data_IF_207505052428
#
_entry.id   IF_207505052428
#
_cell.length_a   1.000
_cell.length_b   1.000
_cell.length_c   1.000
_cell.angle_alpha   90.00
_cell.angle_beta   90.00
_cell.angle_gamma   90.00
#
_symmetry.space_group_name_H-M   'P 1'
#
loop_
_entity.id
_entity.type
_entity.pdbx_description
1 polymer ?
#
# COMPACT_ATOMS: atom_id res chain seq x y z
N UNK A 1 32.54 3.75 21.44
CA UNK A 1 31.32 2.84 20.38
C UNK A 1 29.94 3.63 20.21
N UNK A 2 29.67 4.01 18.98
CA UNK A 2 27.92 3.74 19.32
C UNK A 2 27.41 2.36 18.34
N UNK A 3 27.06 1.85 18.81
CA UNK A 3 26.79 0.45 18.05
C UNK A 3 25.06 0.62 18.00
N UNK A 4 24.38 0.39 16.97
CA UNK A 4 22.97 0.41 16.71
C UNK A 4 22.22 -1.34 16.40
N UNK A 5 21.63 -1.60 17.52
CA UNK A 5 20.83 -2.49 17.62
C UNK A 5 19.34 -2.46 17.04
N UNK A 6 19.55 -3.57 15.78
CA UNK A 6 18.39 -3.64 15.27
C UNK A 6 17.91 -5.42 16.18
N UNK A 7 16.74 -5.09 17.13
CA UNK A 7 15.93 -6.07 17.54
C UNK A 7 14.85 -6.48 16.72
N UNK A 8 15.16 -7.83 16.64
CA UNK A 8 13.35 -8.31 16.07
C UNK A 8 13.03 -9.63 17.34
N UNK A 9 11.70 -9.46 17.30
CA UNK A 9 11.43 -10.09 18.77
C UNK A 9 10.66 -11.60 18.07
N UNK A 10 9.97 -12.43 19.29
CA UNK A 10 9.04 -13.59 18.45
C UNK A 10 7.84 -13.01 17.65
N UNK A 11 7.38 -12.07 17.81
CA UNK A 11 5.90 -11.54 17.33
C UNK A 11 6.63 -10.93 15.74
N UNK A 12 7.65 -10.96 15.83
CA UNK A 12 8.05 -10.34 14.87
C UNK A 12 8.05 -8.66 14.58
N UNK A 13 8.03 -8.07 16.00
CA UNK A 13 8.00 -6.66 16.02
C UNK A 13 9.37 -6.23 15.97
N UNK A 14 9.73 -4.73 15.99
CA UNK A 14 10.98 -4.75 14.99
C UNK A 14 11.23 -3.66 16.22
N UNK A 15 12.27 -3.54 17.01
CA UNK A 15 12.94 -2.45 17.63
C UNK A 15 14.16 -2.06 17.69
N UNK A 16 14.39 -0.72 17.12
CA UNK A 16 16.01 -0.30 16.81
C UNK A 16 15.99 0.69 17.53
N UNK A 17 17.49 0.03 18.68
CA UNK A 17 17.82 1.10 19.54
C UNK A 17 19.60 1.70 19.51
N UNK A 18 20.40 2.44 19.90
CA UNK A 18 21.31 2.97 19.94
C UNK A 18 22.06 2.77 21.55
N UNK A 19 23.28 2.36 21.35
CA UNK A 19 23.88 1.79 22.52
C UNK A 19 24.94 2.63 22.54
N UNK A 20 25.71 3.32 23.28
CA UNK A 20 26.96 4.38 23.83
C UNK A 20 27.83 2.85 24.24
N UNK A 21 28.72 2.38 23.90
CA UNK A 21 30.04 1.25 24.61
C UNK A 21 31.39 1.20 24.60
N UNK A 22 31.98 0.84 25.26
CA UNK A 22 33.51 0.71 24.72
C UNK A 22 33.96 -0.78 24.49
N UNK A 23 35.19 -0.28 23.27
CA UNK A 23 35.12 -1.62 22.62
C UNK A 23 35.34 -3.00 23.38
N UNK A 24 36.51 -2.69 24.58
CA UNK A 24 36.30 -3.12 25.71
C UNK A 24 35.21 -4.50 26.53
N UNK A 25 34.03 -3.83 25.51
CA UNK A 25 32.96 -4.27 26.58
C UNK A 25 32.96 -5.59 26.57
N UNK A 26 32.43 -6.52 27.66
CA UNK A 26 32.39 -7.97 27.17
C UNK A 26 31.14 -8.12 27.19
N UNK A 27 30.65 -9.39 25.64
CA UNK A 27 29.20 -9.27 25.22
C UNK A 27 28.06 -10.21 26.43
N UNK A 28 28.73 -10.30 27.81
CA UNK A 28 27.77 -10.75 28.34
C UNK A 28 27.02 -9.17 29.07
N UNK A 29 27.76 -8.33 29.47
CA UNK A 29 27.10 -7.06 30.10
C UNK A 29 26.60 -6.54 29.16
N UNK A 30 27.00 -6.74 27.48
CA UNK A 30 26.15 -6.23 26.05
C UNK A 30 24.88 -6.67 25.92
N UNK A 31 24.72 -7.95 26.12
CA UNK A 31 23.54 -8.36 26.20
C UNK A 31 22.27 -8.74 27.67
N UNK A 32 23.00 -7.49 28.70
CA UNK A 32 22.15 -7.18 29.82
C UNK A 32 21.65 -5.88 29.35
N UNK A 33 22.41 -4.69 28.60
CA UNK A 33 21.83 -3.71 28.12
C UNK A 33 20.85 -3.92 27.13
N UNK A 34 21.11 -4.53 26.30
CA UNK A 34 19.99 -4.74 25.18
C UNK A 34 18.80 -5.72 25.87
N UNK A 35 18.77 -6.50 26.72
CA UNK A 35 17.47 -6.63 27.56
C UNK A 35 16.59 -5.40 28.50
N UNK A 36 17.21 -4.50 29.19
CA UNK A 36 16.85 -3.08 29.40
C UNK A 36 16.34 -2.17 28.23
N UNK A 37 16.43 -2.85 26.98
CA UNK A 37 16.03 -1.39 25.64
C UNK A 37 15.21 -2.28 25.26
N UNK A 38 15.18 -3.13 25.07
CA UNK A 38 14.44 -4.55 23.98
C UNK A 38 13.26 -5.09 24.87
N UNK A 39 13.55 -4.99 26.23
CA UNK A 39 12.61 -6.10 27.08
C UNK A 39 12.42 -7.46 26.62
N UNK A 40 13.32 -7.99 26.08
CA UNK A 40 13.68 -9.47 25.46
C UNK A 40 14.72 -10.17 26.85
N UNK A 41 14.27 -10.92 27.53
CA UNK A 41 15.10 -12.02 28.57
C UNK A 41 16.56 -12.27 28.16
N UNK A 42 17.31 -11.80 28.75
CA UNK A 42 19.17 -12.29 28.32
C UNK A 42 19.22 -13.63 27.73
N UNK A 43 18.32 -14.80 28.47
CA UNK A 43 18.41 -16.47 27.96
C UNK A 43 17.83 -16.49 26.74
N UNK A 44 17.08 -15.68 25.95
CA UNK A 44 16.65 -15.56 24.86
C UNK A 44 16.56 -14.53 23.57
N UNK A 45 18.15 -13.78 24.30
CA UNK A 45 18.87 -13.30 23.22
C UNK A 45 20.00 -13.81 22.74
N UNK A 46 19.51 -13.25 21.07
CA UNK A 46 21.13 -13.54 20.22
C UNK A 46 21.50 -12.62 19.54
N UNK A 47 22.50 -12.77 19.35
CA UNK A 47 23.32 -11.50 19.17
C UNK A 47 23.88 -11.94 17.81
N UNK A 48 23.60 -11.28 16.43
CA UNK A 48 24.42 -11.50 15.04
C UNK A 48 25.15 -10.45 14.67
N UNK A 49 26.01 -10.78 14.08
CA UNK A 49 27.15 -9.75 13.66
C UNK A 49 28.12 -9.81 12.56
N UNK A 50 28.14 -9.35 11.28
CA UNK A 50 28.66 -9.44 10.08
C UNK A 50 28.34 -11.17 9.63
N UNK A 51 27.63 -11.65 10.38
CA UNK A 51 26.64 -13.36 9.95
C UNK A 51 27.10 -14.28 10.66
N UNK A 52 27.73 -13.78 11.83
CA UNK A 52 28.16 -14.17 12.91
C UNK A 52 27.73 -14.43 14.18
N UNK A 53 26.92 -15.53 14.87
CA UNK A 53 26.31 -15.38 15.98
C UNK A 53 27.16 -15.63 16.97
N UNK A 54 27.58 -14.28 17.66
CA UNK A 54 28.67 -13.53 19.25
C UNK A 54 28.02 -14.84 20.53
N UNK A 55 28.76 -16.01 20.96
CA UNK A 55 28.18 -16.89 21.67
C UNK A 55 28.90 -16.68 23.17
N UNK A 56 30.49 -15.89 22.67
CA UNK A 56 31.34 -15.91 23.91
C UNK A 56 31.28 -15.05 24.88
N UNK A 57 30.68 -15.16 25.72
CA UNK A 57 29.94 -13.99 26.77
C UNK A 57 31.44 -13.56 27.57
N UNK A 58 32.67 -13.92 27.93
CA UNK A 58 33.73 -13.21 27.97
C UNK A 58 34.54 -12.18 26.91
N UNK A 59 34.20 -12.82 25.66
CA UNK A 59 35.13 -11.88 24.67
C UNK A 59 34.41 -10.57 24.33
N UNK A 60 35.03 -9.98 24.41
CA UNK A 60 34.96 -8.20 24.10
C UNK A 60 34.59 -7.68 22.67
N UNK A 61 33.60 -7.12 22.64
CA UNK A 61 32.82 -6.69 21.34
C UNK A 61 34.07 -6.12 20.79
N UNK A 62 35.27 -5.59 21.04
CA UNK A 62 36.38 -4.95 20.07
C UNK A 62 36.67 -6.18 19.49
N UNK A 63 37.37 -7.01 20.25
CA UNK A 63 37.66 -8.74 19.87
C UNK A 63 36.68 -9.09 18.49
N UNK A 64 35.54 -9.53 18.90
CA UNK A 64 34.21 -9.50 17.10
C UNK A 64 34.59 -8.76 16.25
N UNK A 65 35.18 -7.79 16.33
CA UNK A 65 35.49 -6.66 15.13
C UNK A 65 34.67 -5.68 15.16
N UNK A 66 33.62 -5.70 15.98
CA UNK A 66 32.91 -4.60 15.96
C UNK A 66 33.01 -2.84 16.19
N UNK A 67 32.92 -1.98 15.27
CA UNK A 67 33.35 -0.55 15.36
C UNK A 67 32.44 0.48 15.89
N UNK A 68 33.01 1.71 15.63
CA UNK A 68 31.92 2.83 15.96
C UNK A 68 31.00 2.84 14.38
N UNK A 69 29.57 3.08 14.91
CA UNK A 69 28.55 3.03 14.09
C UNK A 69 28.25 1.82 13.51
N UNK A 70 28.70 0.66 14.22
CA UNK A 70 28.14 -0.94 13.02
C UNK A 70 26.77 -0.92 13.81
N UNK A 71 26.39 -1.51 13.27
CA UNK A 71 24.96 -2.60 13.18
C UNK A 71 24.99 -4.03 13.68
N UNK A 72 24.25 -4.53 14.84
CA UNK A 72 24.06 -5.55 15.24
C UNK A 72 22.60 -6.42 15.26
N UNK A 73 22.04 -7.16 14.63
CA UNK A 73 20.89 -8.07 14.80
C UNK A 73 20.91 -8.74 16.13
N UNK A 74 19.42 -8.15 16.92
CA UNK A 74 19.15 -8.86 18.19
C UNK A 74 18.37 -10.08 17.46
N UNK A 75 18.14 -11.26 18.05
CA UNK A 75 16.88 -12.09 17.57
C UNK A 75 16.41 -12.77 19.01
N UNK A 76 15.37 -12.59 19.49
CA UNK A 76 14.66 -13.58 20.24
C UNK A 76 14.25 -14.80 19.93
N UNK A 77 15.10 -15.63 21.08
CA UNK A 77 14.44 -17.17 20.55
C UNK A 77 13.84 -18.08 21.54
N UNK A 78 13.10 -18.92 21.34
CA UNK A 78 12.00 -19.75 21.75
C UNK A 78 13.40 -20.57 22.99
N UNK A 79 12.86 -20.12 24.45
CA UNK A 79 13.25 -20.61 25.46
C UNK A 79 12.64 -22.29 25.59
N UNK A 80 13.37 -23.53 24.98
CA UNK A 80 13.08 -24.97 25.67
C UNK A 80 13.55 -25.48 26.50
N UNK A 81 12.64 -24.96 27.99
CA UNK A 81 13.57 -24.91 29.07
C UNK A 81 13.06 -26.42 29.31
N UNK A 82 14.02 -27.71 30.51
CA UNK A 82 13.47 -29.40 30.41
C UNK A 82 12.18 -28.81 31.39
N UNK A 83 11.08 -29.33 30.97
CA UNK A 83 10.17 -29.68 31.68
C UNK A 83 10.42 -30.58 32.83
N UNK A 84 9.90 -30.34 34.08
CA UNK A 84 10.24 -31.57 35.28
C UNK A 84 8.54 -31.97 34.97
N UNK A 85 8.53 -33.20 34.90
CA UNK A 85 7.77 -34.28 35.10
C UNK A 85 6.54 -34.24 35.93
N UNK A 86 5.53 -34.06 35.60
CA UNK A 86 4.47 -34.01 36.73
C UNK A 86 3.92 -35.84 36.76
N UNK A 87 4.37 -36.15 38.52
CA UNK A 87 3.58 -36.95 38.73
C UNK A 87 2.46 -36.42 39.69
N UNK A 88 1.38 -37.28 39.68
CA UNK A 88 0.18 -37.37 39.68
C UNK A 88 0.10 -37.64 41.64
N UNK A 89 -0.78 -36.88 41.92
CA UNK A 89 -1.98 -37.59 42.95
C UNK A 89 -2.85 -36.75 43.63
N UNK A 90 -3.87 -36.77 43.79
CA UNK A 90 -5.69 -36.59 45.25
C UNK A 90 -6.03 -34.84 45.35
N UNK A 91 -7.02 -34.69 45.26
CA UNK A 91 -7.86 -34.17 45.93
C UNK A 91 -8.14 -34.25 47.57
N UNK A 92 -8.77 -33.17 47.98
CA UNK A 92 -9.59 -31.82 47.19
C UNK A 92 -9.14 -30.53 47.92
N UNK A 93 -10.07 -29.44 47.78
CA UNK A 93 -11.02 -28.60 48.04
C UNK A 93 -10.65 -27.73 49.48
N UNK A 94 -10.32 -26.04 49.30
CA UNK A 94 -11.43 -25.54 50.03
C UNK A 94 -11.08 -23.80 50.02
N UNK A 95 -11.83 -23.33 49.91
CA UNK A 95 -12.34 -21.61 49.35
C UNK A 95 -11.91 -20.40 50.46
N UNK A 96 -11.42 -19.73 50.70
CA UNK A 96 -11.22 -18.49 51.12
C UNK A 96 -11.31 -17.34 50.45
N UNK A 97 -12.40 -16.81 49.62
CA UNK A 97 -13.48 -15.68 49.52
C UNK A 97 -13.62 -14.94 50.65
N UNK A 98 -12.96 -14.13 51.65
CA UNK A 98 -13.28 -13.29 52.88
C UNK A 98 -12.35 -12.61 53.81
N UNK A 99 -12.09 -11.91 53.19
CA UNK A 99 -11.82 -10.62 54.02
C UNK A 99 -11.83 -9.32 53.38
N UNK A 100 -12.59 -8.01 54.29
CA UNK A 100 -13.41 -7.00 53.47
C UNK A 100 -12.22 -5.95 53.99
N UNK A 101 -12.03 -4.99 52.82
CA UNK A 101 -12.14 -3.36 52.46
C UNK A 101 -11.20 -2.45 53.57
N UNK A 102 -10.93 -1.17 53.16
CA UNK A 102 -11.88 -0.35 52.57
C UNK A 102 -11.07 1.13 51.85
N UNK A 103 -11.82 1.11 50.58
CA UNK A 103 -11.77 2.93 50.76
C UNK A 103 -11.16 3.15 49.50
N UNK A 104 -11.68 4.04 48.30
CA UNK A 104 -12.61 4.83 47.76
C UNK A 104 -13.47 5.08 46.81
N UNK A 105 -14.38 5.63 47.06
CA UNK A 105 -15.77 5.94 46.00
C UNK A 105 -14.90 6.79 45.00
N UNK A 106 -15.62 7.60 43.96
CA UNK A 106 -16.50 6.95 42.93
C UNK A 106 -16.78 7.41 41.70
N UNK A 107 -17.55 7.02 40.66
CA UNK A 107 -18.69 7.50 39.97
C UNK A 107 -18.77 6.58 38.17
N UNK A 108 -19.62 5.31 38.49
CA UNK A 108 -20.55 5.50 37.47
C UNK A 108 -21.14 5.98 36.37
N UNK A 109 -21.63 5.02 35.09
CA UNK A 109 -21.94 3.88 34.65
C UNK A 109 -22.42 3.86 33.38
N UNK A 110 -22.94 3.30 32.75
CA UNK A 110 -22.67 1.88 31.66
C UNK A 110 -23.47 2.07 30.35
N UNK A 111 -22.71 0.88 29.32
CA UNK A 111 -23.60 0.21 28.27
C UNK A 111 -23.16 -0.59 27.58
N UNK A 112 -22.69 -1.86 27.73
CA UNK A 112 -23.59 -3.08 27.12
C UNK A 112 -22.76 -3.77 26.07
N UNK A 113 -22.08 -4.58 25.91
CA UNK A 113 -21.96 -5.86 24.74
C UNK A 113 -22.21 -7.20 25.48
N UNK A 114 -23.53 -7.32 25.06
CA UNK A 114 -23.64 -8.84 25.30
C UNK A 114 -23.20 -10.25 24.18
N UNK A 115 -22.62 -11.39 24.75
CA UNK A 115 -21.87 -12.58 24.13
C UNK A 115 -23.39 -13.55 24.38
N UNK A 116 -23.90 -14.11 23.40
CA UNK A 116 -24.23 -15.06 23.55
C UNK A 116 -23.70 -16.39 23.02
N UNK A 117 -23.08 -17.14 24.32
CA UNK A 117 -22.54 -18.69 23.94
C UNK A 117 -23.86 -19.68 24.05
N UNK A 118 -23.54 -20.77 22.89
CA UNK A 118 -24.36 -21.50 22.40
C UNK A 118 -24.48 -22.31 23.18
N UNK A 119 -25.62 -23.53 23.85
CA UNK A 119 -25.80 -24.86 24.41
C UNK A 119 -26.32 -25.25 23.43
N UNK A 120 -26.14 -26.95 23.74
CA UNK A 120 -26.77 -28.25 23.85
C UNK A 120 -27.57 -28.98 24.20
N UNK A 121 -28.16 -29.37 24.12
CA UNK A 121 -29.44 -30.41 24.58
C UNK A 121 -29.84 -31.60 23.81
N UNK A 122 -29.50 -32.57 23.90
CA UNK A 122 -29.51 -34.24 23.50
C UNK A 122 -31.06 -34.75 23.67
N UNK A 123 -31.31 -35.80 23.09
CA UNK A 123 -32.19 -36.51 23.39
C UNK A 123 -33.66 -36.71 22.69
N UNK A 124 -34.42 -37.46 22.05
CA UNK A 124 -34.92 -39.25 21.88
C UNK A 124 -34.90 -39.74 20.97
N UNK A 125 -34.43 -40.57 20.32
CA UNK A 125 -35.24 -41.98 19.55
C UNK A 125 -36.35 -42.54 18.68
N UNK A 126 -36.00 -42.86 18.09
CA UNK A 126 -36.68 -44.12 17.18
C UNK A 126 -36.61 -44.78 15.90
N UNK A 127 -36.00 -46.04 15.77
CA UNK A 127 -35.74 -46.80 14.59
C UNK A 127 -36.99 -47.47 13.88
N UNK A 128 -36.40 -47.87 12.59
CA UNK A 128 -36.25 -49.44 12.17
C UNK A 128 -36.50 -48.90 10.41
N UNK A 129 -35.67 -50.21 10.19
CA UNK A 129 -35.83 -50.63 8.34
C UNK A 129 -34.92 -50.43 7.34
N UNK A 130 -34.48 -51.36 7.01
CA UNK A 130 -34.15 -51.95 5.71
C UNK A 130 -33.15 -51.05 4.71
N UNK A 131 -31.96 -52.04 4.32
CA UNK A 131 -31.16 -51.21 3.33
C UNK A 131 -31.69 -51.40 2.27
N UNK A 132 -31.81 -50.07 1.60
CA UNK A 132 -31.51 -50.50 -0.06
C UNK A 132 -30.96 -49.25 -0.98
N UNK A 133 -30.14 -49.81 -1.66
CA UNK A 133 -28.61 -48.91 -2.72
C UNK A 133 -28.68 -47.79 -3.18
N UNK A 134 -27.59 -46.92 -3.08
CA UNK A 134 -27.08 -46.34 -4.49
C UNK A 134 -28.44 -46.08 -5.35
N UNK A 135 -29.12 -45.22 -5.51
CA UNK A 135 -28.87 -44.29 -6.47
C UNK A 135 -30.08 -42.84 -6.78
N UNK A 136 -29.20 -42.28 -6.16
CA UNK A 136 -29.42 -40.65 -6.11
C UNK A 136 -27.85 -39.62 -6.56
N UNK A 137 -27.47 -39.64 -7.15
CA UNK A 137 -26.42 -38.35 -8.00
C UNK A 137 -26.73 -37.70 -8.97
N UNK A 138 -27.72 -38.45 -10.20
CA UNK A 138 -28.07 -38.34 -11.35
C UNK A 138 -29.06 -36.89 -11.84
N UNK A 139 -29.50 -36.83 -10.21
CA UNK A 139 -30.80 -35.96 -10.71
C UNK A 139 -30.64 -34.51 -11.09
N UNK A 140 -29.39 -33.78 -10.54
CA UNK A 140 -29.27 -32.17 -10.80
C UNK A 140 -28.03 -31.49 -11.80
N UNK A 141 -28.48 -32.41 -12.62
CA UNK A 141 -27.21 -32.15 -14.36
C UNK A 141 -28.83 -31.90 -15.35
N UNK A 142 -29.53 -31.66 -14.85
CA UNK A 142 -30.67 -31.15 -16.28
C UNK A 142 -30.20 -29.97 -16.70
N UNK A 143 -30.10 -29.73 -17.64
CA UNK A 143 -29.93 -28.21 -18.16
C UNK A 143 -31.46 -27.15 -18.22
N UNK A 144 -32.23 -28.32 -18.26
CA UNK A 144 -33.91 -27.51 -18.07
C UNK A 144 -34.18 -27.32 -16.75
N UNK A 145 -33.69 -28.00 -15.57
CA UNK A 145 -33.76 -27.70 -14.27
C UNK A 145 -33.22 -26.57 -14.32
N UNK A 146 -32.11 -26.44 -14.68
CA UNK A 146 -30.51 -25.30 -13.60
C UNK A 146 -31.53 -24.43 -14.34
N UNK A 147 -31.99 -24.11 -15.49
CA UNK A 147 -32.32 -22.97 -16.29
C UNK A 147 -33.67 -22.27 -16.07
N UNK A 148 -34.77 -23.05 -15.46
CA UNK A 148 -35.71 -23.04 -14.64
C UNK A 148 -35.61 -22.55 -13.39
N UNK A 149 -34.68 -22.65 -12.28
CA UNK A 149 -33.93 -22.35 -11.04
C UNK A 149 -33.31 -20.55 -11.68
N UNK A 150 -32.72 -20.85 -12.53
CA UNK A 150 -31.76 -19.11 -12.93
C UNK A 150 -33.18 -18.79 -13.26
N UNK A 151 -34.17 -18.96 -13.55
CA UNK A 151 -34.86 -18.08 -14.09
C UNK A 151 -35.93 -17.23 -13.03
N UNK A 152 -36.10 -18.44 -12.29
CA UNK A 152 -37.30 -18.49 -11.16
C UNK A 152 -36.62 -17.26 -9.75
N UNK A 153 -35.48 -16.72 -9.53
CA UNK A 153 -34.98 -15.86 -9.17
C UNK A 153 -34.11 -14.78 -9.39
N UNK A 154 -35.05 -13.58 -9.72
CA UNK A 154 -34.18 -12.35 -10.31
C UNK A 154 -32.51 -11.89 -10.16
N UNK A 155 -32.07 -12.67 -8.64
CA UNK A 155 -30.67 -12.04 -8.02
C UNK A 155 -29.91 -12.85 -8.67
N UNK A 156 -30.21 -14.35 -8.52
CA UNK A 156 -29.07 -15.13 -9.29
C UNK A 156 -29.09 -14.79 -11.05
N UNK A 157 -29.92 -14.25 -11.59
CA UNK A 157 -29.81 -13.85 -12.71
C UNK A 157 -29.30 -12.57 -13.37
N UNK A 158 -28.63 -11.86 -11.75
CA UNK A 158 -28.06 -10.64 -11.77
C UNK A 158 -26.76 -11.01 -11.53
N UNK A 159 -26.48 -12.49 -10.93
CA UNK A 159 -25.23 -12.60 -10.11
C UNK A 159 -24.56 -13.30 -11.52
N UNK A 160 -25.33 -13.89 -12.36
CA UNK A 160 -25.13 -14.34 -13.63
C UNK A 160 -24.76 -13.81 -14.51
N UNK A 161 -25.08 -12.49 -14.68
CA UNK A 161 -24.58 -11.78 -15.73
C UNK A 161 -22.96 -10.58 -15.28
N UNK A 162 -23.19 -10.93 -14.12
CA UNK A 162 -21.92 -10.00 -13.30
C UNK A 162 -20.66 -10.89 -14.29
N UNK A 163 -20.85 -12.18 -13.59
CA UNK A 163 -20.01 -13.22 -13.30
C UNK A 163 -19.57 -14.17 -14.29
N UNK A 164 -20.66 -14.07 -15.21
CA UNK A 164 -20.65 -15.05 -16.74
C UNK A 164 -21.41 -14.55 -17.57
N UNK A 165 -21.07 -13.35 -18.59
CA UNK A 165 -22.09 -12.69 -19.41
C UNK A 165 -22.71 -13.73 -20.54
N UNK A 166 -21.63 -14.88 -20.93
CA UNK A 166 -22.05 -15.71 -22.00
C UNK A 166 -23.09 -16.76 -21.55
N UNK A 167 -23.53 -17.39 -20.65
CA UNK A 167 -24.08 -18.37 -20.05
C UNK A 167 -25.34 -17.24 -19.82
N UNK A 168 -25.34 -16.03 -19.35
CA UNK A 168 -27.14 -15.39 -19.30
C UNK A 168 -26.87 -14.88 -20.84
N UNK A 169 -26.43 -14.68 -21.67
CA UNK A 169 -26.68 -14.30 -22.78
C UNK A 169 -27.76 -15.74 -23.26
N UNK A 170 -26.91 -16.81 -23.35
CA UNK A 170 -27.87 -18.46 -23.74
C UNK A 170 -29.22 -18.32 -22.94
N UNK A 171 -29.04 -18.17 -21.87
CA UNK A 171 -30.21 -18.22 -21.05
C UNK A 171 -31.25 -17.44 -21.32
N UNK A 172 -30.95 -16.06 -21.69
CA UNK A 172 -32.00 -15.10 -21.92
C UNK A 172 -32.40 -14.73 -23.46
N UNK A 173 -31.90 -15.66 -24.58
CA UNK A 173 -32.03 -15.87 -25.91
C UNK A 173 -33.09 -17.04 -25.84
N UNK A 174 -33.67 -17.88 -24.63
CA UNK A 174 -34.91 -18.29 -25.07
C UNK A 174 -34.67 -20.14 -25.30
N UNK A 175 -33.63 -20.23 -25.88
CA UNK A 175 -33.07 -21.02 -26.65
C UNK A 175 -32.36 -22.53 -25.47
N UNK A 176 -33.13 -23.40 -25.03
CA UNK A 176 -32.77 -24.33 -24.74
C UNK A 176 -31.13 -25.21 -24.80
N UNK A 177 -31.42 -25.89 -26.32
CA UNK A 177 -30.36 -25.93 -27.06
C UNK A 177 -29.20 -25.38 -26.76
N UNK A 178 -29.07 -23.94 -26.90
CA UNK A 178 -27.61 -23.15 -26.88
C UNK A 178 -27.61 -22.96 -25.69
N UNK A 179 -28.31 -22.58 -24.56
CA UNK A 179 -28.15 -22.66 -23.02
C UNK A 179 -27.62 -24.21 -22.50
N UNK A 180 -28.23 -25.43 -23.25
CA UNK A 180 -27.37 -26.38 -22.67
C UNK A 180 -25.93 -26.61 -23.47
N UNK A 181 -25.54 -26.23 -24.52
CA UNK A 181 -24.41 -26.13 -24.97
C UNK A 181 -23.50 -25.26 -24.03
N UNK A 182 -23.74 -24.35 -24.00
CA UNK A 182 -22.65 -23.04 -23.15
C UNK A 182 -22.42 -24.00 -22.11
N UNK A 183 -23.76 -24.40 -21.06
CA UNK A 183 -23.66 -24.63 -19.39
C UNK A 183 -22.43 -26.15 -19.37
N UNK A 184 -22.61 -27.15 -20.87
CA UNK A 184 -22.05 -27.99 -20.74
C UNK A 184 -20.49 -27.60 -20.92
N UNK A 185 -20.48 -26.99 -22.06
CA UNK A 185 -19.07 -26.33 -22.18
C UNK A 185 -18.01 -25.55 -21.04
N UNK A 186 -18.59 -24.64 -20.10
CA UNK A 186 -18.23 -24.41 -19.13
C UNK A 186 -17.94 -25.19 -18.04
N UNK A 187 -18.84 -26.40 -17.69
CA UNK A 187 -19.23 -27.73 -17.05
C UNK A 187 -17.87 -28.59 -16.95
N UNK A 188 -17.41 -28.92 -18.74
CA UNK A 188 -16.54 -29.57 -19.04
C UNK A 188 -14.77 -28.55 -18.85
N UNK A 189 -14.93 -27.37 -19.04
CA UNK A 189 -13.62 -26.18 -18.83
C UNK A 189 -13.51 -26.39 -17.08
N UNK A 190 -14.64 -26.30 -16.70
CA UNK A 190 -14.04 -26.32 -15.10
C UNK A 190 -13.80 -27.37 -14.49
N UNK A 191 -14.64 -28.69 -15.13
CA UNK A 191 -13.66 -30.15 -14.36
C UNK A 191 -12.81 -30.32 -14.89
N UNK A 192 -11.99 -30.14 -16.60
CA UNK A 192 -10.70 -30.16 -16.75
C UNK A 192 -9.73 -29.34 -15.93
N UNK A 193 -9.86 -27.72 -15.69
CA UNK A 193 -9.08 -27.04 -14.47
C UNK A 193 -9.35 -27.79 -13.40
N UNK A 194 -10.35 -28.38 -12.58
CA UNK A 194 -10.48 -29.17 -11.57
C UNK A 194 -9.50 -30.46 -11.60
N UNK A 195 -9.44 -31.10 -12.49
CA UNK A 195 -8.48 -32.44 -12.33
C UNK A 195 -7.13 -32.22 -13.35
N UNK A 196 -6.82 -30.97 -14.05
CA UNK A 196 -5.76 -30.62 -14.04
C UNK A 196 -5.28 -30.22 -12.42
N UNK A 197 -6.16 -29.38 -11.50
CA UNK A 197 -5.50 -28.78 -10.18
C UNK A 197 -4.97 -30.18 -9.10
N UNK A 198 -6.12 -31.18 -9.35
CA UNK A 198 -5.77 -32.24 -8.86
C UNK A 198 -4.71 -33.23 -9.51
N UNK A 199 -4.68 -33.33 -10.52
CA UNK A 199 -3.17 -33.90 -10.87
C UNK A 199 -1.97 -33.46 -10.66
N UNK A 200 -1.86 -31.89 -10.10
CA UNK A 200 -0.66 -30.87 -10.01
C UNK A 200 -0.42 -31.29 -8.25
N UNK A 201 -1.60 -31.45 -7.40
CA UNK A 201 -1.60 -31.97 -6.08
C UNK A 201 -1.44 -33.64 -6.03
N UNK A 202 -1.62 -34.16 -6.93
CA UNK A 202 -1.42 -35.54 -6.70
C UNK A 202 0.01 -36.07 -7.58
N UNK A 203 0.80 -34.83 -8.07
CA UNK A 203 2.02 -35.58 -8.61
C UNK A 203 3.47 -35.58 -7.61
N UNK A 204 4.22 -36.28 -7.84
CA UNK A 204 5.48 -36.46 -6.98
C UNK A 204 5.50 -35.15 -6.34
N UNK A 205 6.07 -34.97 -4.86
CA UNK A 205 6.12 -33.79 -4.16
C UNK A 205 8.07 -33.25 -4.90
N UNK A 206 8.23 -34.28 -5.34
CA UNK A 206 9.44 -33.44 -6.11
C UNK A 206 9.61 -32.78 -7.25
N UNK A 207 8.01 -33.01 -7.68
CA UNK A 207 8.09 -32.67 -9.20
C UNK A 207 8.50 -30.97 -9.70
N UNK A 208 9.23 -30.78 -10.24
CA UNK A 208 9.58 -29.06 -10.25
C UNK A 208 8.74 -28.10 -10.59
N UNK A 209 7.93 -28.58 -11.84
CA UNK A 209 6.75 -27.82 -12.27
C UNK A 209 5.76 -27.85 -11.79
N UNK A 210 5.32 -28.71 -10.56
CA UNK A 210 3.97 -28.69 -9.45
C UNK A 210 4.62 -27.67 -8.59
N UNK A 211 5.78 -27.79 -7.94
CA UNK A 211 6.41 -26.64 -6.84
C UNK A 211 6.06 -25.50 -7.48
N UNK A 212 6.51 -25.01 -8.32
CA UNK A 212 6.56 -23.47 -9.17
C UNK A 212 5.35 -23.24 -9.54
N UNK A 213 4.22 -24.06 -9.67
CA UNK A 213 2.42 -23.53 -9.85
C UNK A 213 1.87 -23.81 -8.61
N UNK A 214 2.64 -23.98 -7.49
CA UNK A 214 2.69 -24.01 -5.86
C UNK A 214 2.71 -22.71 -5.44
N UNK A 215 4.31 -22.63 -5.92
CA UNK A 215 4.83 -21.31 -5.05
C UNK A 215 4.26 -19.85 -5.64
N UNK A 216 3.45 -19.91 -7.50
CA UNK A 216 2.74 -18.67 -8.13
C UNK A 216 1.58 -19.06 -7.34
N UNK A 217 0.80 -19.55 -6.91
CA UNK A 217 -0.44 -19.39 -6.44
C UNK A 217 -0.46 -19.27 -4.96
N UNK A 218 0.48 -19.68 -4.50
CA UNK A 218 1.06 -18.67 -2.60
C UNK A 218 0.88 -17.24 -2.80
N UNK A 219 2.34 -17.14 -3.70
CA UNK A 219 2.78 -15.59 -4.08
C UNK A 219 1.37 -14.77 -4.35
N UNK A 220 0.31 -15.61 -5.61
CA UNK A 220 -1.14 -14.38 -6.00
C UNK A 220 -1.60 -14.49 -4.21
N UNK A 221 -1.67 -15.53 -3.79
CA UNK A 221 -2.75 -15.61 -2.90
C UNK A 221 -2.20 -14.74 -1.88
N UNK A 222 -1.01 -14.37 -1.39
CA UNK A 222 -0.30 -13.28 -0.37
C UNK A 222 -0.65 -11.70 -0.92
N UNK A 223 -0.35 -11.64 -2.43
CA UNK A 223 -0.65 -10.49 -2.71
C UNK A 223 -2.34 -9.78 -2.39
N UNK A 224 -2.99 -10.88 -2.96
CA UNK A 224 -4.38 -10.84 -2.97
C UNK A 224 -5.19 -10.34 -1.13
N UNK A 225 -4.41 -11.12 -0.34
CA UNK A 225 -4.43 -11.22 1.05
C UNK A 225 -3.66 -9.62 1.77
N UNK A 226 -2.40 -9.25 1.35
CA UNK A 226 -2.06 -8.46 1.58
C UNK A 226 -2.50 -6.89 0.46
N UNK A 227 -3.64 -6.93 -0.64
CA UNK A 227 -4.24 -6.03 -0.99
C UNK A 227 -5.55 -6.17 -0.11
N UNK A 228 -6.38 -7.00 0.03
CA UNK A 228 -7.10 -6.88 0.86
C UNK A 228 -7.43 -6.04 2.24
N UNK A 229 -5.64 -6.50 3.10
CA UNK A 229 -5.69 -6.27 4.11
C UNK A 229 -5.48 -4.37 4.29
N UNK A 230 -4.55 -4.07 3.24
CA UNK A 230 -4.29 -2.50 2.89
C UNK A 230 -5.83 -1.69 2.30
N UNK A 231 -6.97 -2.59 2.26
CA UNK A 231 -7.92 -2.03 1.46
C UNK A 231 -8.89 -1.58 2.72
N UNK A 232 -8.90 -2.77 3.64
CA UNK A 232 -9.62 -2.94 4.89
C UNK A 232 -8.66 -2.02 5.78
N UNK A 233 -7.18 -1.66 5.82
CA UNK A 233 -7.11 -0.65 6.98
C UNK A 233 -6.24 0.95 6.40
N UNK A 234 -6.12 0.81 5.54
CA UNK A 234 -5.80 1.63 4.67
C UNK A 234 -6.52 2.12 3.24
N UNK A 235 -7.83 2.16 3.33
CA UNK A 235 -8.30 2.99 2.03
C UNK A 235 -8.17 4.03 1.42
N UNK A 236 -7.45 5.21 1.92
CA UNK A 236 -6.86 6.47 1.86
C UNK A 236 -5.17 6.07 0.60
N UNK A 237 -4.89 4.97 0.94
CA UNK A 237 -4.34 4.21 -0.04
C UNK A 237 -4.09 3.86 -1.29
N UNK A 238 -5.77 3.62 -1.76
CA UNK A 238 -6.07 3.38 -2.96
C UNK A 238 -6.89 4.77 -3.48
N UNK A 239 -6.80 5.72 -2.69
CA UNK A 239 -7.42 6.98 -3.13
C UNK A 239 -6.28 7.88 -3.75
N UNK A 240 -6.67 9.00 -4.97
CA UNK A 240 -5.86 9.49 -5.44
C UNK A 240 -5.73 11.50 -4.77
N UNK A 241 -4.46 10.98 -4.26
CA UNK A 241 -3.90 12.26 -3.49
C UNK A 241 -4.10 13.50 -4.19
N UNK A 242 -5.17 14.72 -4.40
CA UNK A 242 -5.02 15.59 -4.90
C UNK A 242 -3.52 16.39 -4.58
N UNK A 243 -3.55 16.98 -5.76
CA UNK A 243 -2.06 17.86 -5.93
C UNK A 243 -2.13 19.38 -5.18
N UNK A 244 -1.48 19.33 -4.43
CA UNK A 244 -1.01 21.13 -3.72
C UNK A 244 -1.05 21.94 -4.93
N UNK A 245 -2.49 23.13 -4.62
CA UNK A 245 -2.16 24.42 -6.01
C UNK A 245 -3.07 25.30 -4.94
N UNK A 246 -2.47 26.36 -4.97
CA UNK A 246 -3.18 27.61 -4.58
C UNK A 246 -3.47 28.63 -5.79
N UNK A 247 -4.71 29.72 -5.36
CA UNK A 247 -5.48 31.14 -6.46
C UNK A 247 -4.06 31.82 -5.81
N UNK A 248 -3.26 32.67 -7.18
CA UNK A 248 -2.43 33.57 -7.17
C UNK A 248 -2.76 34.32 -8.19
N UNK A 249 -2.23 35.77 -8.22
CA UNK A 249 -2.29 36.55 -9.19
C UNK A 249 -0.99 37.25 -9.58
N UNK A 250 -0.52 37.55 -10.84
CA UNK A 250 0.80 37.89 -11.41
C UNK A 250 0.66 39.11 -12.45
N UNK A 251 0.34 40.46 -12.12
CA UNK A 251 0.33 41.68 -12.92
C UNK A 251 -0.98 41.61 -13.07
N UNK A 252 -1.75 41.27 -11.86
CA UNK A 252 -3.39 40.97 -11.43
C UNK A 252 -4.45 40.33 -12.56
N UNK A 253 -3.56 39.20 -13.35
CA UNK A 253 -4.34 38.25 -13.74
C UNK A 253 -4.01 36.68 -13.02
N UNK A 254 -5.44 36.04 -12.32
CA UNK A 254 -5.84 35.22 -11.91
C UNK A 254 -4.68 33.62 -12.53
N UNK A 255 -3.98 32.94 -11.74
CA UNK A 255 -3.45 31.60 -12.32
C UNK A 255 -3.90 30.70 -10.62
N UNK A 256 -3.24 29.54 -11.39
CA UNK A 256 -3.15 28.81 -10.72
C UNK A 256 -1.86 28.19 -10.28
N UNK A 257 -1.27 28.31 -9.05
CA UNK A 257 0.09 27.76 -8.75
C UNK A 257 0.46 26.32 -8.51
N UNK A 258 0.63 25.35 -8.69
CA UNK A 258 1.49 24.15 -8.46
C UNK A 258 2.45 24.25 -6.97
N UNK A 259 2.56 23.88 -5.94
CA UNK A 259 3.39 23.78 -4.77
C UNK A 259 4.15 22.60 -5.10
N UNK A 260 5.44 22.91 -4.89
CA UNK A 260 6.59 21.62 -4.94
C UNK A 260 7.57 21.85 -4.47
N UNK A 261 7.87 21.22 -3.10
CA UNK A 261 8.87 21.46 -2.84
C UNK A 261 10.04 20.86 -3.11
N UNK A 262 9.96 19.63 -4.05
CA UNK A 262 10.57 18.54 -4.62
C UNK A 262 11.22 19.51 -6.03
N UNK A 263 10.65 20.34 -6.28
CA UNK A 263 11.70 21.52 -7.69
C UNK A 263 12.66 22.36 -6.75
N UNK A 264 13.50 22.61 -7.27
CA UNK A 264 14.41 23.22 -6.92
C UNK A 264 14.10 25.00 -7.46
N UNK A 265 13.52 25.40 -8.16
CA UNK A 265 13.56 26.52 -9.00
C UNK A 265 11.88 26.92 -8.96
N UNK A 266 11.30 27.84 -9.10
CA UNK A 266 9.79 28.03 -9.57
C UNK A 266 10.30 28.32 -10.69
N UNK A 267 8.99 28.01 -11.72
CA UNK A 267 9.05 28.40 -13.20
C UNK A 267 7.40 29.14 -13.44
N UNK A 268 7.60 29.45 -14.57
CA UNK A 268 6.45 30.02 -15.34
C UNK A 268 5.75 29.64 -16.74
N UNK A 269 5.01 29.36 -17.54
CA UNK A 269 5.06 28.84 -19.13
C UNK A 269 4.96 30.13 -19.51
N UNK A 270 5.58 29.73 -20.64
CA UNK A 270 5.17 31.10 -21.76
C UNK A 270 3.99 31.84 -22.08
N UNK A 271 3.11 30.61 -22.14
CA UNK A 271 1.80 31.19 -22.71
C UNK A 271 1.21 31.95 -20.99
N UNK A 272 1.59 31.47 -20.07
CA UNK A 272 1.34 31.98 -18.50
C UNK A 272 1.83 33.74 -18.68
N UNK A 273 2.85 33.65 -19.03
CA UNK A 273 4.02 35.08 -18.97
C UNK A 273 3.24 36.08 -20.22
N UNK A 274 2.80 35.38 -21.06
CA UNK A 274 1.97 36.17 -22.12
C UNK A 274 0.87 36.85 -21.49
N UNK A 275 -0.18 35.74 -21.12
CA UNK A 275 -1.52 35.77 -20.82
C UNK A 275 -1.30 37.05 -19.53
N UNK A 276 -0.17 37.37 -18.47
CA UNK A 276 -0.13 37.88 -17.91
C UNK A 276 0.50 39.50 -18.14
N UNK A 277 1.08 39.44 -19.18
CA UNK A 277 1.67 40.65 -19.48
C UNK A 277 2.93 41.07 -19.50
N UNK A 278 3.76 40.10 -19.09
CA UNK A 278 4.96 40.09 -18.34
C UNK A 278 6.32 39.64 -19.44
N UNK A 279 6.02 39.31 -20.48
CA UNK A 279 7.00 38.89 -21.46
C UNK A 279 8.32 39.81 -21.63
N UNK A 280 7.74 40.97 -21.27
CA UNK A 280 8.95 42.16 -21.07
C UNK A 280 9.84 42.38 -20.83
N UNK A 281 9.66 41.87 -19.00
CA UNK A 281 10.60 41.45 -17.90
C UNK A 281 11.40 40.12 -18.23
N UNK A 282 11.07 39.51 -18.87
CA UNK A 282 11.84 38.22 -19.28
C UNK A 282 13.50 38.39 -20.04
N UNK A 283 14.20 38.17 -19.20
CA UNK A 283 15.89 38.26 -19.89
C UNK A 283 16.10 36.75 -20.13
N UNK A 284 16.27 36.98 -21.77
CA UNK A 284 16.77 36.08 -22.68
C UNK A 284 18.11 35.83 -22.56
N UNK A 285 19.16 36.34 -21.77
CA UNK A 285 20.52 36.13 -21.75
C UNK A 285 20.84 35.20 -20.91
N UNK A 286 19.30 34.58 -19.78
CA UNK A 286 19.64 32.92 -19.55
C UNK A 286 18.15 32.13 -19.47
N UNK A 287 18.31 31.96 -21.00
CA UNK A 287 17.92 31.21 -22.18
C UNK A 287 18.94 30.03 -22.16
N UNK A 288 18.33 28.75 -21.96
CA UNK A 288 18.97 27.45 -21.74
C UNK A 288 18.10 26.33 -22.03
N UNK A 289 18.98 25.22 -21.56
CA UNK A 289 17.89 23.93 -21.35
C UNK A 289 17.96 23.45 -19.80
N UNK A 290 16.63 23.39 -19.79
CA UNK A 290 16.19 22.82 -18.06
C UNK A 290 16.81 21.21 -18.12
N UNK A 291 17.91 20.73 -17.55
CA UNK A 291 18.28 19.07 -17.27
C UNK A 291 17.32 18.74 -15.95
N UNK A 292 16.09 18.25 -15.93
CA UNK A 292 15.64 17.52 -14.64
C UNK A 292 14.55 16.21 -15.07
N UNK A 293 13.86 15.87 -14.84
CA UNK A 293 12.53 15.08 -15.50
C UNK A 293 12.12 15.16 -16.40
N UNK A 294 13.31 15.43 -17.37
CA UNK A 294 13.01 15.46 -18.93
C UNK A 294 13.59 16.63 -19.47
N UNK A 295 14.08 17.12 -20.88
CA UNK A 295 14.58 18.31 -21.10
C UNK A 295 13.75 19.32 -21.79
N UNK A 296 13.59 20.34 -20.82
CA UNK A 296 12.68 21.78 -21.14
C UNK A 296 13.42 22.76 -21.71
N UNK A 297 13.06 23.70 -22.91
CA UNK A 297 13.76 24.64 -22.94
C UNK A 297 12.97 26.25 -22.05
N UNK A 298 14.34 26.60 -21.58
CA UNK A 298 13.85 27.92 -20.31
C UNK A 298 14.15 28.90 -22.04
N UNK A 299 13.31 29.92 -21.66
CA UNK A 299 13.18 31.02 -22.95
C UNK A 299 13.65 31.75 -22.18
N UNK A 300 14.04 31.98 -21.31
CA UNK A 300 14.58 33.11 -19.71
C UNK A 300 14.19 32.88 -18.77
N UNK A 301 14.71 34.16 -18.17
CA UNK A 301 14.10 34.55 -16.83
C UNK A 301 13.98 35.86 -16.10
N UNK A 302 12.68 35.97 -15.24
CA UNK A 302 12.33 36.88 -14.75
C UNK A 302 13.05 37.04 -13.47
N UNK A 303 13.75 38.16 -13.07
CA UNK A 303 14.15 38.53 -12.04
C UNK A 303 14.01 38.77 -10.86
N UNK A 304 12.75 39.69 -11.22
CA UNK A 304 11.76 40.35 -9.99
C UNK A 304 10.74 40.59 -10.73
N UNK A 305 9.35 39.85 -10.20
CA UNK A 305 7.52 40.01 -10.39
C UNK A 305 7.47 39.85 -8.98
N UNK A 306 6.19 40.47 -8.99
CA UNK A 306 5.27 40.62 -7.74
C UNK A 306 4.33 39.18 -7.56
N UNK A 307 4.59 38.29 -7.04
CA UNK A 307 3.11 37.30 -6.87
C UNK A 307 1.80 37.94 -5.94
N UNK A 308 0.66 38.02 -6.09
CA UNK A 308 0.09 38.34 -5.46
C UNK A 308 -0.63 37.18 -4.61
N UNK A 309 -0.48 36.72 -3.51
CA UNK A 309 -1.44 35.81 -2.50
C UNK A 309 -2.35 36.44 -2.22
N UNK A 310 -3.21 36.70 -2.10
CA UNK A 310 -4.78 37.25 -0.96
C UNK A 310 -4.69 38.96 -1.57
N UNK A 311 -3.90 38.92 -0.04
CA UNK A 311 -3.49 40.61 -0.41
C UNK A 311 -2.33 40.90 -0.20
N UNK A 312 -1.04 40.10 0.01
CA UNK A 312 0.00 40.18 -0.16
C UNK A 312 0.94 39.78 -1.37
N UNK A 313 1.98 41.09 -1.76
CA UNK A 313 2.98 40.99 -2.63
C UNK A 313 3.86 40.32 -2.97
N UNK A 314 4.62 39.00 -3.10
CA UNK A 314 5.44 38.56 -2.79
C UNK A 314 6.86 39.00 -3.88
N UNK A 315 8.08 39.25 -3.82
CA UNK A 315 8.89 39.59 -4.82
C UNK A 315 9.40 38.42 -5.30
N UNK A 316 9.21 38.10 -6.87
CA UNK A 316 9.64 36.29 -6.47
C UNK A 316 10.95 36.40 -7.87
N UNK A 317 11.60 35.56 -7.96
CA UNK A 317 12.59 35.54 -9.27
C UNK A 317 12.04 33.94 -9.80
N UNK A 318 11.79 33.60 -11.02
CA UNK A 318 11.63 32.64 -11.86
C UNK A 318 11.90 32.62 -13.15
N UNK A 319 11.86 31.36 -13.54
CA UNK A 319 12.38 30.86 -15.01
C UNK A 319 11.26 30.81 -16.20
N UNK A 320 11.17 30.80 -17.32
CA UNK A 320 10.51 30.71 -18.40
C UNK A 320 10.30 29.80 -18.97
N UNK A 321 9.65 28.35 -18.96
CA UNK A 321 9.92 27.50 -19.68
C UNK A 321 8.89 27.62 -21.04
N UNK A 322 9.24 27.33 -22.25
CA UNK A 322 8.11 26.90 -23.29
C UNK A 322 7.19 26.13 -23.38
N UNK A 323 7.28 25.10 -23.02
CA UNK A 323 6.22 24.24 -23.00
C UNK A 323 6.10 23.90 -20.91
N UNK A 324 4.67 23.72 -20.75
CA UNK A 324 4.76 23.53 -19.34
C UNK A 324 3.05 23.22 -19.20
N UNK A 325 2.45 21.96 -18.63
CA UNK A 325 0.86 21.41 -18.69
C UNK A 325 0.52 22.76 -17.66
N UNK A 326 1.21 22.84 -16.79
CA UNK A 326 0.59 24.07 -15.26
C UNK A 326 1.30 25.79 -15.94
N UNK A 327 0.61 26.12 -15.51
CA UNK A 327 1.06 28.03 -15.26
C UNK A 327 1.77 28.36 -14.97
N UNK A 328 2.33 28.10 -13.62
CA UNK A 328 3.15 28.05 -12.55
C UNK A 328 2.99 27.26 -11.43
N UNK A 329 5.09 26.59 -11.30
CA UNK A 329 4.98 26.02 -10.83
C UNK A 329 5.77 26.52 -9.05
N UNK A 330 5.77 27.03 -7.86
CA UNK A 330 6.29 27.38 -6.80
C UNK A 330 7.05 26.60 -6.37
N UNK A 331 8.26 26.44 -6.54
CA UNK A 331 9.16 25.80 -6.05
C UNK A 331 10.20 26.06 -4.65
N UNK A 332 11.14 25.38 -4.24
CA UNK A 332 11.60 25.31 -2.93
C UNK A 332 12.30 26.66 -3.02
N UNK A 333 13.11 27.39 -4.01
CA UNK A 333 13.62 28.50 -3.55
C UNK A 333 12.58 29.55 -3.28
N UNK A 334 11.13 29.97 -3.53
CA UNK A 334 10.60 30.64 -3.31
C UNK A 334 9.75 30.13 -1.68
N UNK A 335 9.57 29.19 -1.62
CA UNK A 335 9.11 28.82 -0.53
C UNK A 335 9.99 29.07 0.55
N UNK A 336 11.04 28.71 0.54
CA UNK A 336 12.40 29.17 1.43
C UNK A 336 12.62 30.51 1.29
N UNK A 337 12.76 31.13 0.31
CA UNK A 337 12.63 32.89 0.20
C UNK A 337 11.78 33.36 1.27
N UNK A 338 10.39 33.04 1.20
CA UNK A 338 9.08 33.39 2.08
C UNK A 338 9.02 33.01 2.92
N UNK A 339 9.62 32.64 3.59
CA UNK A 339 9.69 31.34 4.71
C UNK A 339 8.05 30.45 5.04
N UNK A 340 7.80 30.00 3.84
CA UNK A 340 6.40 29.29 3.44
C UNK A 340 6.19 28.06 4.53
N UNK A 341 5.03 27.66 4.80
CA UNK A 341 4.99 26.36 5.78
C UNK A 341 3.65 25.77 4.78
N UNK A 342 4.16 24.29 4.70
CA UNK A 342 2.88 24.25 4.28
C UNK A 342 2.06 22.73 4.92
N UNK A 343 1.07 23.83 5.28
CA UNK A 343 0.50 22.88 6.34
C UNK A 343 -0.55 22.06 6.22
N UNK A 344 -0.69 20.70 5.98
CA UNK A 344 -1.57 19.83 5.30
C UNK A 344 -2.48 19.26 6.36
N UNK A 345 -2.42 19.86 7.53
CA UNK A 345 -3.18 19.43 8.67
C UNK A 345 -4.57 20.43 8.50
N UNK A 346 -4.14 21.78 8.27
CA UNK A 346 -4.93 23.04 8.13
C UNK A 346 -5.46 23.03 6.62
N UNK A 347 -4.83 22.26 5.79
CA UNK A 347 -4.84 22.26 4.15
C UNK A 347 -5.03 23.78 4.10
N UNK A 348 -3.66 24.42 4.00
CA UNK A 348 -3.32 25.85 3.70
C UNK A 348 -1.71 26.07 3.39
N UNK A 349 -0.99 26.91 2.80
CA UNK A 349 -0.14 27.32 2.64
C UNK A 349 -0.10 28.66 2.79
N UNK A 350 0.91 28.95 4.53
CA UNK A 350 1.01 29.69 5.14
C UNK A 350 2.13 30.89 4.35
N UNK A 351 2.27 31.73 4.59
CA UNK A 351 3.46 32.38 4.06
C UNK A 351 3.99 33.32 5.44
N UNK A 352 5.72 32.96 5.41
CA UNK A 352 5.97 33.46 7.15
C UNK A 352 6.53 34.61 7.07
N UNK A 353 6.73 35.17 5.69
CA UNK A 353 7.37 36.29 5.79
C UNK A 353 5.47 37.68 6.49
N UNK A 354 4.73 37.19 6.13
CA UNK A 354 3.51 38.11 6.73
C UNK A 354 2.63 37.34 7.53
N UNK A 355 2.42 36.16 7.40
CA UNK A 355 1.59 35.17 8.15
C UNK A 355 0.05 34.86 7.34
N UNK A 356 0.04 35.83 6.23
CA UNK A 356 -0.67 35.37 5.49
C UNK A 356 -1.15 34.23 4.67
N UNK A 357 -2.16 33.67 4.94
CA UNK A 357 -2.63 32.05 4.74
C UNK A 357 -3.76 31.72 3.06
N UNK A 358 -3.32 30.96 2.60
CA UNK A 358 -4.43 30.65 1.53
C UNK A 358 -4.64 29.57 1.39
N UNK A 359 -5.60 28.95 1.04
CA UNK A 359 -6.00 27.69 0.80
C UNK A 359 -5.68 26.82 -0.28
N UNK A 360 -5.30 25.53 -0.02
CA UNK A 360 -4.95 24.41 -0.68
C UNK A 360 -6.28 24.17 -1.60
N UNK A 361 -6.45 24.61 -3.31
CA UNK A 361 -7.78 24.29 -3.73
C UNK A 361 -7.98 22.70 -3.88
N UNK A 362 -9.31 22.64 -3.69
CA UNK A 362 -10.34 21.34 -3.83
C UNK A 362 -9.91 20.74 -4.60
N UNK A 363 -10.08 19.40 -5.11
CA UNK A 363 -9.83 18.47 -6.68
C UNK A 363 -10.95 19.03 -7.87
N UNK A 364 -12.43 19.66 -7.13
CA UNK A 364 -12.69 19.95 -8.38
C UNK A 364 -12.32 21.00 -8.83
N UNK A 365 -11.40 22.32 -8.41
CA UNK A 365 -11.01 23.14 -9.13
C UNK A 365 -9.60 23.27 -9.44
N UNK A 366 -8.66 21.75 -9.77
CA UNK A 366 -7.84 21.77 -9.92
C UNK A 366 -7.78 21.75 -11.83
N UNK A 367 -6.42 22.26 -12.60
CA UNK A 367 -6.55 22.33 -13.57
C UNK A 367 -6.56 21.06 -14.45
N UNK A 368 -6.72 20.74 -15.40
CA UNK A 368 -6.76 19.52 -16.24
C UNK A 368 -5.77 18.91 -16.19
N UNK A 369 -4.25 19.25 -16.02
CA UNK A 369 -3.34 18.87 -16.02
C UNK A 369 -2.74 18.13 -14.99
N UNK A 370 -3.81 18.44 -13.82
CA UNK A 370 -3.51 17.99 -12.48
C UNK A 370 -4.56 16.60 -12.09
N UNK A 371 -5.45 16.79 -12.77
CA UNK A 371 -6.59 15.60 -13.12
C UNK A 371 -6.04 14.37 -14.10
N UNK A 372 -5.26 14.42 -15.23
CA UNK A 372 -4.74 13.95 -15.83
C UNK A 372 -3.85 12.79 -15.43
N UNK A 373 -2.83 13.18 -13.89
CA UNK A 373 -2.12 12.22 -13.32
C UNK A 373 -3.08 11.20 -12.70
N UNK A 374 -4.37 11.85 -12.35
CA UNK A 374 -5.09 10.58 -11.72
C UNK A 374 -5.50 9.73 -12.80
N UNK A 375 -5.51 9.63 -13.68
CA UNK A 375 -5.98 8.80 -14.94
C UNK A 375 -5.22 7.15 -15.07
N UNK A 376 -4.14 7.16 -14.99
CA UNK A 376 -3.96 6.14 -15.83
C UNK A 376 -3.71 5.05 -14.74
N UNK A 377 -4.43 4.05 -14.63
CA UNK A 377 -4.51 2.84 -14.24
C UNK A 377 -5.48 1.49 -14.80
N UNK A 378 -5.56 2.03 -15.80
CA UNK A 378 -6.81 1.39 -17.11
C UNK A 378 -6.75 1.66 -18.74
N UNK A 379 -5.67 0.57 -18.79
CA UNK A 379 -5.20 0.28 -20.48
C UNK A 379 -5.79 1.30 -21.41
N UNK A 380 -4.50 1.75 -21.65
CA UNK A 380 -4.70 2.45 -22.82
C UNK A 380 -3.15 2.72 -23.53
N UNK A 381 -2.04 1.34 -23.05
CA UNK A 381 -0.61 1.87 -23.24
C UNK A 381 -0.35 0.96 -24.41
N UNK A 382 -1.42 0.37 -25.29
CA UNK A 382 -0.80 -0.55 -26.66
C UNK A 382 -1.03 0.01 -27.74
N UNK A 383 -1.90 1.22 -27.78
CA UNK A 383 -2.11 2.24 -29.40
C UNK A 383 -1.24 3.49 -29.52
N UNK A 384 -0.56 3.82 -28.57
CA UNK A 384 0.58 5.09 -29.19
C UNK A 384 1.85 4.40 -29.29
N UNK A 385 1.80 3.37 -29.16
CA UNK A 385 3.35 2.79 -29.61
C UNK A 385 3.41 1.92 -30.97
N UNK A 386 2.00 1.76 -31.99
CA UNK A 386 1.95 0.91 -32.94
C UNK A 386 2.36 2.15 -33.87
N UNK A 387 1.39 3.67 -33.76
CA UNK A 387 1.45 4.63 -34.61
C UNK A 387 2.68 5.12 -34.70
N UNK A 388 3.51 5.34 -33.56
CA UNK A 388 5.29 6.22 -33.96
C UNK A 388 6.12 5.11 -34.53
N UNK A 389 5.44 3.97 -34.64
CA UNK A 389 6.60 2.82 -35.72
C UNK A 389 5.88 3.06 -37.15
N UNK A 390 4.94 3.19 -37.64
CA UNK A 390 4.43 3.39 -38.74
C UNK A 390 4.90 5.05 -39.18
N UNK A 391 5.17 6.02 -38.86
CA UNK A 391 5.65 7.34 -39.33
C UNK A 391 6.87 7.01 -39.85
N UNK A 392 7.96 6.47 -38.83
CA UNK A 392 9.69 6.38 -38.64
C UNK A 392 10.04 5.30 -40.01
N UNK A 393 9.21 4.50 -40.56
CA UNK A 393 9.13 3.97 -41.77
C UNK A 393 9.15 4.29 -43.22
N UNK A 394 8.32 5.26 -43.12
CA UNK A 394 7.93 6.23 -44.55
C UNK A 394 8.88 7.31 -44.75
N UNK A 395 9.60 7.78 -43.44
CA UNK A 395 10.46 8.70 -44.07
C UNK A 395 11.93 8.17 -44.73
N UNK A 396 12.32 7.07 -44.47
CA UNK A 396 13.97 6.81 -44.67
C UNK A 396 13.89 6.02 -46.35
N UNK A 397 12.94 6.72 -46.98
CA UNK A 397 13.32 6.04 -48.24
C UNK A 397 12.77 6.81 -49.72
N UNK A 398 13.48 8.54 -49.15
CA UNK A 398 14.10 9.16 -50.46
C UNK A 398 14.33 10.02 -50.52
N UNK A 399 15.84 9.92 -50.80
CA UNK A 399 16.42 10.55 -51.77
C UNK A 399 17.94 10.13 -51.93
N UNK A 400 17.71 9.80 -53.01
CA UNK A 400 18.92 9.56 -54.36
C UNK A 400 19.03 10.02 -55.55
N UNK A 401 19.11 11.09 -55.49
CA UNK A 401 19.76 11.78 -56.94
C UNK A 401 19.59 12.98 -57.14
#
# INVERSE_FOLDING_TARGET
MLVTVYCVRKDLSEVTFSLQVSPDFELHNFRVLCELESGVPVEEIQIIYMERLLTDDHCSLGSYGLKDGDVVVLLQKENVGPRPSARTSSLPQIDFSGIAMPGTSSSRQPHHHQQYQRAQSAQQSRGLGSGEKMTSAEGLDSPALIRSMLLSNPHDLSLLKEHNPSLAEALLSGNLEMFSQVLMEQQREKALKEQERLHLYSADPFDLEAQAKIEEEIRQQNVEENMNIAMEEAPESFGQVAMLYINCKVNGHPLKAFVDSGAQMTIMSQACAERCNIIRLVDRRWAGIAKGVGTQRIIGRVHLAQIQIEGDFLQCSFSILEEQPMDMLLGLDILRRHQCSIDLKKNVLVIGTTGTQTHFLPEGELPPCAKLVSGTGQESSDKEVADAVKYSVMDSGRKKR
#
